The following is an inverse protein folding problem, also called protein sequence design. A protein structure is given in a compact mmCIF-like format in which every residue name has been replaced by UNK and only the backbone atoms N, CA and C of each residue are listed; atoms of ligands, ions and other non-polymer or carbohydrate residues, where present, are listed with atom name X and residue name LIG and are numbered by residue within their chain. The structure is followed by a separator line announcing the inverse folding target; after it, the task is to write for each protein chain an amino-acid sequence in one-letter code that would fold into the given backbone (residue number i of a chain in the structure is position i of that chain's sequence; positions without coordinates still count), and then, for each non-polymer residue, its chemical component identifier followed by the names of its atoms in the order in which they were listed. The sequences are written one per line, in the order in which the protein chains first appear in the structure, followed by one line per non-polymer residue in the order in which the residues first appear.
data_IF_731013901132
#
_entry.id   IF_731013901132
#
_cell.length_a   1.000
_cell.length_b   1.000
_cell.length_c   1.000
_cell.angle_alpha   90.00
_cell.angle_beta   90.00
_cell.angle_gamma   90.00
#
_symmetry.space_group_name_H-M   'P 1'
#
loop_
_entity.id
_entity.type
_entity.pdbx_description
1 polymer ?
#
# COMPACT_ATOMS: atom_id res chain seq x y z
N UNK A 1 14.31 20.04 16.66
CA UNK A 1 15.13 19.64 15.60
C UNK A 1 14.96 18.64 14.51
N UNK A 2 14.26 17.69 15.14
CA UNK A 2 13.75 16.53 14.58
C UNK A 2 12.48 16.52 13.53
N UNK A 3 11.47 17.19 14.37
CA UNK A 3 10.15 17.86 14.01
C UNK A 3 10.73 18.71 12.53
N UNK A 4 12.01 19.19 12.16
CA UNK A 4 11.82 20.03 11.37
C UNK A 4 12.27 19.38 10.34
N UNK A 5 13.42 18.67 10.54
CA UNK A 5 13.43 17.56 9.66
C UNK A 5 12.86 16.86 9.03
N UNK A 6 12.15 16.19 9.66
CA UNK A 6 10.89 15.29 9.30
C UNK A 6 10.00 16.35 8.08
N UNK A 7 9.27 17.51 8.64
CA UNK A 7 9.08 18.14 7.63
C UNK A 7 9.39 18.43 6.71
N UNK A 8 10.60 18.65 6.54
CA UNK A 8 11.79 19.39 5.19
C UNK A 8 11.68 18.34 4.71
N UNK A 9 11.80 16.44 4.92
CA UNK A 9 11.92 15.53 4.44
C UNK A 9 10.80 15.16 3.90
N UNK A 10 9.58 15.51 4.49
CA UNK A 10 8.16 15.07 3.65
C UNK A 10 8.37 16.00 2.50
N UNK A 11 8.79 17.59 2.48
CA UNK A 11 8.95 17.70 1.46
C UNK A 11 9.20 17.22 0.15
N UNK A 12 10.75 16.48 0.40
CA UNK A 12 11.41 15.70 -0.96
C UNK A 12 10.82 14.64 -1.20
N UNK A 13 9.98 13.91 -0.26
CA UNK A 13 9.11 12.77 -0.41
C UNK A 13 7.88 13.13 -1.67
N UNK A 14 7.38 14.07 -1.08
CA UNK A 14 6.39 14.71 -1.85
C UNK A 14 6.74 14.59 -3.26
N UNK A 15 8.03 15.53 -3.39
CA UNK A 15 8.85 15.58 -4.72
C UNK A 15 9.19 14.40 -5.48
N UNK A 16 9.19 13.15 -4.65
CA UNK A 16 9.90 11.76 -5.21
C UNK A 16 8.65 10.85 -5.71
N UNK A 17 7.69 11.36 -5.48
CA UNK A 17 6.11 10.87 -6.05
C UNK A 17 5.92 11.70 -7.32
N UNK A 18 6.27 12.71 -7.53
CA UNK A 18 6.35 13.12 -8.66
C UNK A 18 7.16 12.16 -9.89
N UNK A 19 6.88 11.71 -10.85
CA UNK A 19 7.50 10.98 -11.76
C UNK A 19 8.64 11.69 -12.76
N UNK A 20 8.14 12.87 -13.32
CA UNK A 20 9.18 13.88 -13.92
C UNK A 20 10.49 14.15 -13.31
N UNK A 21 10.79 14.02 -12.21
CA UNK A 21 11.51 14.49 -11.34
C UNK A 21 12.70 12.80 -11.31
N UNK A 22 13.71 13.36 -11.83
CA UNK A 22 15.12 11.94 -11.71
C UNK A 22 15.52 11.56 -10.85
N UNK A 23 15.51 10.19 -10.51
CA UNK A 23 16.18 10.03 -9.36
C UNK A 23 16.99 10.56 -8.65
N UNK A 24 18.37 11.01 -9.44
CA UNK A 24 19.59 11.85 -9.20
C UNK A 24 19.20 13.13 -8.56
N UNK A 25 18.20 13.78 -8.86
CA UNK A 25 17.72 15.23 -8.90
C UNK A 25 17.22 14.71 -7.37
N UNK A 26 16.43 13.85 -6.95
CA UNK A 26 15.74 14.12 -5.87
C UNK A 26 16.79 12.96 -4.56
N UNK A 27 17.72 12.50 -4.95
CA UNK A 27 19.27 12.04 -3.98
C UNK A 27 19.79 13.33 -3.65
N UNK A 28 20.05 13.80 -4.86
CA UNK A 28 20.93 15.67 -4.62
C UNK A 28 19.98 16.34 -3.48
N UNK A 29 18.54 16.23 -3.61
CA UNK A 29 18.26 17.21 -2.85
C UNK A 29 17.81 16.65 -1.03
N UNK A 30 18.11 15.51 -1.18
CA UNK A 30 18.54 14.49 0.38
C UNK A 30 19.66 14.82 0.74
N UNK A 31 20.77 14.95 -0.10
CA UNK A 31 22.14 15.54 0.20
C UNK A 31 21.96 16.38 0.28
N UNK A 32 21.86 17.57 0.00
CA UNK A 32 21.51 18.68 0.40
C UNK A 32 20.80 19.04 1.95
N UNK A 33 19.82 18.32 2.33
CA UNK A 33 19.25 17.99 3.44
C UNK A 33 19.76 17.61 4.57
N UNK A 34 20.31 15.93 4.04
CA UNK A 34 21.38 15.54 4.89
C UNK A 34 22.48 16.61 5.79
N UNK A 35 23.26 17.57 4.65
CA UNK A 35 24.02 18.38 5.07
C UNK A 35 23.71 19.70 6.00
N UNK A 36 22.60 19.96 5.67
CA UNK A 36 21.85 21.35 6.12
C UNK A 36 21.70 20.56 7.58
N UNK A 37 20.96 19.77 8.00
CA UNK A 37 20.86 18.81 8.84
C UNK A 37 21.82 18.37 10.46
N UNK A 38 22.85 18.10 9.44
CA UNK A 38 24.03 17.63 10.21
C UNK A 38 24.87 19.00 10.64
N UNK A 39 24.88 19.94 9.89
CA UNK A 39 25.69 21.09 10.34
C UNK A 39 24.81 21.70 11.60
N UNK A 40 23.33 21.75 11.53
CA UNK A 40 22.26 22.32 12.80
C UNK A 40 22.29 21.24 14.11
N UNK A 41 22.96 20.00 13.87
CA UNK A 41 23.11 19.22 14.96
C UNK A 41 23.95 19.20 15.99
N UNK A 42 24.68 20.08 15.90
CA UNK A 42 26.37 20.67 16.02
C UNK A 42 27.32 19.36 16.52
N UNK A 43 27.40 19.73 17.69
CA UNK A 43 28.17 18.36 18.61
C UNK A 43 27.55 16.71 18.82
N UNK A 44 26.00 17.04 18.38
CA UNK A 44 25.56 15.69 18.93
C UNK A 44 25.61 14.57 17.73
N UNK A 45 26.78 13.79 18.51
CA UNK A 45 26.99 12.18 17.94
C UNK A 45 26.10 11.70 17.63
N UNK A 46 24.72 11.45 18.35
CA UNK A 46 23.49 10.69 18.17
C UNK A 46 22.59 11.96 17.09
N UNK A 47 22.77 12.81 16.98
CA UNK A 47 21.27 13.65 16.33
C UNK A 47 22.46 13.90 14.78
N UNK A 48 23.82 13.93 14.32
CA UNK A 48 24.27 13.35 13.23
C UNK A 48 23.94 12.37 13.08
N UNK A 49 24.25 11.35 13.73
CA UNK A 49 23.85 9.66 12.81
C UNK A 49 22.99 9.72 12.72
N UNK A 50 21.79 9.72 13.67
CA UNK A 50 20.28 9.64 12.62
C UNK A 50 19.79 10.30 11.67
N UNK A 51 20.34 11.42 11.41
CA UNK A 51 19.96 11.92 10.54
C UNK A 51 20.59 11.57 9.38
N UNK A 52 21.62 10.97 9.31
CA UNK A 52 22.32 10.37 8.46
C UNK A 52 21.33 8.74 7.74
N UNK A 53 21.07 8.15 8.63
CA UNK A 53 20.27 7.20 9.22
C UNK A 53 18.94 7.37 7.91
N UNK A 54 18.55 8.11 8.64
CA UNK A 54 17.14 8.91 7.94
C UNK A 54 17.36 8.93 6.32
N UNK A 55 18.03 9.69 6.17
CA UNK A 55 18.53 10.25 4.39
C UNK A 55 19.15 8.55 4.22
N UNK A 56 19.85 7.64 4.50
CA UNK A 56 20.16 6.53 3.08
C UNK A 56 18.63 5.54 3.37
N UNK A 57 18.00 5.77 4.82
CA UNK A 57 16.77 4.79 4.40
C UNK A 57 15.46 4.99 3.76
N UNK A 58 15.92 6.84 3.12
CA UNK A 58 14.86 7.28 2.30
C UNK A 58 15.36 7.50 0.79
N UNK A 59 16.96 7.47 0.75
CA UNK A 59 17.29 6.82 -0.29
C UNK A 59 17.45 5.34 -0.81
N UNK A 60 17.45 4.75 -0.02
CA UNK A 60 17.31 3.37 -0.49
C UNK A 60 15.55 2.60 -0.72
N UNK A 61 14.66 3.59 0.07
CA UNK A 61 13.36 3.55 -0.33
C UNK A 61 13.15 4.32 -1.73
N UNK A 62 13.27 5.27 -2.04
CA UNK A 62 13.77 5.83 -3.13
C UNK A 62 14.40 4.86 -4.71
N UNK A 63 15.47 4.18 -4.53
CA UNK A 63 15.91 3.56 -5.35
C UNK A 63 15.41 2.30 -5.70
N UNK A 64 14.29 1.71 -4.36
CA UNK A 64 13.55 0.68 -4.77
C UNK A 64 12.26 1.07 -5.42
N UNK A 65 11.62 2.19 -5.16
CA UNK A 65 10.67 2.77 -6.42
C UNK A 65 10.86 3.11 -7.37
N UNK A 66 12.20 3.85 -7.80
CA UNK A 66 12.42 4.05 -9.32
C UNK A 66 12.86 3.47 -10.05
N UNK A 67 13.99 1.74 -9.51
CA UNK A 67 14.35 1.48 -10.41
C UNK A 67 15.59 1.49 -11.01
N UNK A 68 16.25 2.49 -10.55
CA UNK A 68 17.91 2.87 -10.80
C UNK A 68 18.24 1.76 -11.14
N UNK A 69 19.87 1.62 -12.20
CA UNK A 69 20.44 0.48 -12.07
C UNK A 69 21.11 -0.13 -10.99
N UNK A 70 20.88 -1.36 -11.00
CA UNK A 70 21.28 -2.03 -9.62
C UNK A 70 21.98 -1.43 -8.69
N UNK A 71 23.36 -1.70 -9.28
CA UNK A 71 24.75 -0.78 -8.28
C UNK A 71 24.27 0.21 -7.72
N UNK A 72 23.26 1.25 -7.50
CA UNK A 72 22.65 2.57 -7.05
C UNK A 72 21.93 1.77 -5.90
N UNK A 73 21.00 0.23 -6.05
CA UNK A 73 20.24 0.20 -5.02
C UNK A 73 21.59 -0.54 -4.12
N UNK A 74 22.52 -1.02 -4.31
CA UNK A 74 23.71 -1.93 -3.82
C UNK A 74 24.33 -0.89 -3.09
N UNK A 75 24.62 0.10 -3.76
CA UNK A 75 25.47 1.00 -3.14
C UNK A 75 24.59 1.84 -1.86
N UNK A 76 23.42 2.29 -1.84
CA UNK A 76 22.14 2.53 -1.16
C UNK A 76 21.81 1.86 0.42
N UNK A 77 22.12 0.43 -0.23
CA UNK A 77 22.01 -0.79 1.10
C UNK A 77 23.50 -0.47 1.87
N UNK A 78 24.68 -1.11 0.94
CA UNK A 78 25.89 -0.71 1.75
C UNK A 78 25.84 0.50 2.53
N UNK A 79 25.63 1.59 2.19
CA UNK A 79 25.88 2.92 2.77
C UNK A 79 25.05 2.83 4.20
N UNK A 80 23.77 2.26 3.92
CA UNK A 80 22.55 1.94 5.24
C UNK A 80 23.09 0.98 6.24
N UNK A 81 23.44 0.18 5.96
CA UNK A 81 24.09 -1.27 6.44
C UNK A 81 24.96 -0.78 7.40
N UNK A 82 26.78 0.45 6.73
CA UNK A 82 27.33 1.12 7.60
C UNK A 82 27.24 1.93 8.72
N UNK A 83 26.13 2.53 8.19
CA UNK A 83 25.39 3.93 9.25
C UNK A 83 24.69 2.52 10.98
N UNK A 84 24.41 1.70 10.61
CA UNK A 84 23.74 0.64 10.95
C UNK A 84 22.13 1.10 11.41
N UNK A 85 20.78 -0.09 11.66
CA UNK A 85 19.55 0.53 11.21
C UNK A 85 19.49 1.17 13.24
N UNK A 86 18.40 2.62 13.20
CA UNK A 86 18.38 2.66 14.16
C UNK A 86 17.15 1.67 15.30
N UNK A 87 16.34 0.65 14.63
CA UNK A 87 15.91 0.05 15.49
C UNK A 87 15.52 -1.46 14.85
N UNK A 88 15.32 -2.44 15.19
CA UNK A 88 14.72 -3.77 14.56
C UNK A 88 13.88 -3.84 13.59
N UNK A 89 12.74 -2.46 13.67
CA UNK A 89 11.73 -2.79 12.32
C UNK A 89 12.24 -2.30 11.23
N UNK A 90 13.07 -1.35 11.62
CA UNK A 90 13.75 -0.24 10.10
C UNK A 90 14.81 -1.27 9.61
N UNK A 91 15.19 -2.26 10.18
CA UNK A 91 16.44 -3.41 9.81
C UNK A 91 15.64 -4.70 8.75
N UNK A 92 14.26 -5.11 9.17
CA UNK A 92 13.28 -5.97 8.58
C UNK A 92 12.42 -4.98 7.20
N UNK A 93 12.58 -4.05 7.32
CA UNK A 93 11.51 -3.03 6.38
C UNK A 93 12.50 -3.01 5.30
N UNK A 94 13.81 -2.51 5.95
CA UNK A 94 15.39 -1.83 4.23
C UNK A 94 15.70 -3.15 3.69
N UNK A 95 15.84 -4.14 4.37
CA UNK A 95 16.30 -5.77 4.11
C UNK A 95 14.81 -6.03 3.47
N UNK A 96 14.44 -5.98 3.66
CA UNK A 96 13.14 -6.51 2.65
C UNK A 96 13.30 -5.56 1.46
N UNK A 97 12.99 -4.15 1.28
CA UNK A 97 13.18 -3.43 0.49
C UNK A 97 14.22 -3.75 -0.45
N UNK A 98 15.91 -3.67 -0.16
CA UNK A 98 16.72 -4.25 -1.45
C UNK A 98 16.73 -5.72 -1.57
N UNK A 99 16.48 -6.68 -0.96
CA UNK A 99 15.97 -7.59 -1.10
C UNK A 99 14.95 -7.98 -2.54
N UNK A 100 13.96 -7.02 -2.47
CA UNK A 100 13.29 -6.89 -3.35
C UNK A 100 13.78 -6.22 -4.45
N UNK A 101 14.51 -5.01 -4.51
CA UNK A 101 15.39 -4.52 -5.77
C UNK A 101 16.19 -6.05 -6.31
N UNK A 102 16.86 -6.54 -5.12
CA UNK A 102 17.43 -8.10 -6.11
C UNK A 102 16.36 -8.64 -6.83
N UNK A 103 15.18 -9.18 -6.35
CA UNK A 103 13.65 -10.11 -6.99
C UNK A 103 13.86 -9.37 -8.48
N UNK A 104 13.89 -7.77 -8.48
CA UNK A 104 13.49 -6.91 -9.71
C UNK A 104 14.74 -7.06 -10.66
N UNK A 105 15.57 -7.10 -10.02
CA UNK A 105 17.32 -7.22 -10.71
C UNK A 105 17.87 -8.60 -11.04
N UNK A 106 17.20 -9.78 -11.06
CA UNK A 106 17.61 -10.69 -11.38
C UNK A 106 18.61 -11.18 -10.19
N UNK A 107 18.87 -10.89 -9.23
CA UNK A 107 20.15 -11.43 -8.76
C UNK A 107 19.48 -12.06 -6.95
N UNK A 108 19.25 -13.17 -7.36
CA UNK A 108 18.47 -14.14 -6.31
C UNK A 108 19.69 -13.76 -4.95
N UNK A 109 20.85 -14.54 -5.59
CA UNK A 109 21.79 -14.84 -4.15
C UNK A 109 22.13 -13.34 -3.69
N UNK A 110 22.08 -12.55 -4.10
CA UNK A 110 22.42 -10.84 -3.41
C UNK A 110 21.35 -10.82 -2.31
N UNK A 111 20.22 -11.08 -2.90
CA UNK A 111 18.76 -11.15 -1.83
C UNK A 111 18.61 -11.78 -0.65
N UNK A 112 19.11 -13.21 -0.83
CA UNK A 112 19.37 -14.47 0.01
C UNK A 112 20.21 -14.19 0.87
N UNK A 113 21.39 -13.67 0.70
CA UNK A 113 22.63 -13.39 1.62
C UNK A 113 22.21 -12.72 2.79
N UNK A 114 21.31 -11.69 2.70
CA UNK A 114 20.54 -10.41 3.10
C UNK A 114 19.33 -10.86 3.95
N UNK A 115 18.50 -11.61 3.48
CA UNK A 115 17.44 -12.31 4.00
C UNK A 115 17.34 -13.38 4.95
N UNK A 116 18.24 -14.56 4.62
CA UNK A 116 18.35 -16.15 5.34
C UNK A 116 18.59 -15.34 6.93
N UNK A 117 19.71 -15.03 6.92
CA UNK A 117 20.13 -14.55 8.32
C UNK A 117 18.88 -13.78 9.22
N UNK A 118 18.28 -12.91 8.99
CA UNK A 118 16.96 -11.84 9.01
C UNK A 118 16.02 -12.93 9.53
N UNK A 119 15.65 -13.84 8.50
CA UNK A 119 14.82 -14.65 8.51
C UNK A 119 14.93 -15.62 10.14
N UNK A 120 16.13 -16.58 9.88
CA UNK A 120 16.70 -16.99 11.42
C UNK A 120 16.72 -16.95 12.85
N UNK A 121 16.92 -14.87 12.64
CA UNK A 121 16.97 -14.62 13.82
C UNK A 121 15.55 -14.23 14.09
N UNK A 122 14.59 -13.98 13.22
CA UNK A 122 13.06 -13.48 13.51
C UNK A 122 12.49 -14.70 14.20
N UNK A 123 12.95 -16.24 13.34
CA UNK A 123 12.69 -17.34 13.94
C UNK A 123 12.61 -17.41 15.37
N UNK A 124 13.86 -17.50 15.67
CA UNK A 124 14.99 -17.44 16.98
C UNK A 124 13.67 -16.51 18.37
N UNK A 125 13.91 -15.15 17.48
CA UNK A 125 12.71 -14.56 18.19
C UNK A 125 11.85 -14.91 18.86
N UNK A 126 10.76 -15.34 17.68
CA UNK A 126 9.83 -15.88 17.90
C UNK A 126 9.97 -17.15 18.84
N UNK A 127 10.59 -17.94 18.77
CA UNK A 127 10.47 -18.85 19.60
C UNK A 127 10.97 -18.99 21.45
N UNK A 128 11.88 -17.76 21.06
CA UNK A 128 12.40 -16.75 22.74
C UNK A 128 11.10 -15.97 23.27
N UNK A 129 9.86 -15.75 22.40
CA UNK A 129 8.72 -14.93 23.69
C UNK A 129 7.74 -15.94 23.34
N UNK A 130 7.76 -17.10 22.43
CA UNK A 130 6.30 -17.95 22.66
C UNK A 130 6.83 -18.75 24.14
N UNK A 131 8.39 -19.32 24.59
CA UNK A 131 8.60 -19.46 26.04
C UNK A 131 8.53 -18.26 26.93
N UNK A 132 8.54 -17.25 26.76
CA UNK A 132 8.28 -16.46 27.64
C UNK A 132 7.03 -16.04 27.58
N UNK A 133 6.20 -16.61 27.34
CA UNK A 133 4.63 -16.45 26.78
C UNK A 133 4.41 -14.89 26.66
N UNK A 134 4.51 -14.28 25.49
CA UNK A 134 4.71 -12.58 25.27
C UNK A 134 3.71 -13.17 23.41
N UNK A 135 3.45 -11.80 23.19
CA UNK A 135 2.85 -11.51 21.73
C UNK A 135 4.06 -12.15 20.82
N UNK A 136 3.65 -13.06 19.69
CA UNK A 136 4.47 -13.59 18.58
C UNK A 136 4.16 -12.36 17.32
N UNK A 137 3.06 -12.02 17.27
CA UNK A 137 1.92 -11.20 15.81
C UNK A 137 3.08 -10.29 15.15
N UNK A 138 4.13 -9.49 15.72
CA UNK A 138 4.81 -8.70 15.26
C UNK A 138 6.16 -9.92 14.07
N UNK A 139 6.55 -10.72 15.21
CA UNK A 139 7.29 -12.16 14.66
C UNK A 139 6.86 -12.70 13.13
N UNK A 140 5.93 -13.35 13.41
CA UNK A 140 4.73 -14.10 12.85
C UNK A 140 4.30 -12.64 11.07
N UNK A 141 3.87 -12.04 11.57
CA UNK A 141 4.05 -11.11 10.14
C UNK A 141 5.11 -11.00 9.29
N UNK A 142 6.51 -10.49 9.69
CA UNK A 142 7.79 -10.42 9.23
C UNK A 142 8.14 -11.77 8.81
N UNK A 143 7.98 -13.07 9.19
CA UNK A 143 8.88 -14.24 9.12
C UNK A 143 7.77 -14.55 7.43
N UNK A 144 6.66 -14.35 7.60
CA UNK A 144 5.99 -14.65 6.55
C UNK A 144 5.91 -13.68 5.24
N UNK A 145 5.97 -12.65 5.37
CA UNK A 145 6.26 -11.70 4.57
C UNK A 145 7.74 -11.72 3.81
N UNK A 146 9.05 -11.69 4.78
CA UNK A 146 10.37 -12.32 3.92
C UNK A 146 10.43 -13.22 3.59
N UNK A 147 9.68 -13.99 4.25
CA UNK A 147 9.58 -15.74 3.82
C UNK A 147 8.91 -16.18 2.33
N UNK A 148 8.03 -15.35 2.18
CA UNK A 148 7.19 -14.71 0.74
C UNK A 148 8.61 -14.78 -0.23
N UNK A 149 9.23 -13.51 0.13
CA UNK A 149 10.83 -12.84 -0.91
C UNK A 149 11.81 -13.49 -1.26
N UNK A 150 11.93 -14.97 -0.10
CA UNK A 150 12.51 -15.97 0.03
C UNK A 150 12.48 -16.75 -0.45
N UNK A 151 11.48 -17.23 -0.96
CA UNK A 151 10.66 -18.58 -1.70
C UNK A 151 10.86 -17.77 -3.01
N UNK A 152 10.01 -16.62 -3.44
CA UNK A 152 10.69 -16.11 -4.89
C UNK A 152 11.64 -16.03 -5.49
N UNK A 153 12.84 -15.55 -4.56
CA UNK A 153 14.56 -15.43 -5.19
C UNK A 153 14.66 -16.77 -5.05
N UNK A 154 14.47 -17.77 -4.15
CA UNK A 154 14.87 -19.34 -4.88
C UNK A 154 14.65 -20.10 -5.56
N UNK A 155 12.90 -19.70 -5.91
CA UNK A 155 12.97 -19.57 -6.99
C UNK A 155 13.28 -18.79 -8.27
N UNK A 156 13.47 -17.26 -8.23
CA UNK A 156 14.34 -17.31 -9.33
C UNK A 156 16.01 -17.70 -9.47
N UNK A 157 17.03 -18.15 -8.39
CA UNK A 157 17.89 -18.92 -8.20
C UNK A 157 17.52 -19.76 -9.47
N UNK A 158 16.26 -21.05 -9.56
CA UNK A 158 15.93 -22.08 -10.53
C UNK A 158 15.68 -21.47 -11.44
N UNK A 159 15.70 -19.80 -12.04
CA UNK A 159 15.26 -19.90 -13.20
C UNK A 159 13.82 -20.00 -13.45
N UNK A 160 13.05 -19.91 -12.20
CA UNK A 160 11.62 -19.75 -12.27
C UNK A 160 11.24 -18.71 -12.06
N UNK A 161 10.39 -17.85 -12.71
CA UNK A 161 9.72 -16.18 -12.06
C UNK A 161 8.41 -16.67 -11.80
N UNK A 162 8.47 -16.24 -10.36
CA UNK A 162 6.90 -15.91 -10.05
C UNK A 162 5.61 -15.40 -10.59
N UNK A 163 5.05 -15.65 -10.53
CA UNK A 163 3.53 -15.56 -11.41
C UNK A 163 3.33 -13.86 -10.77
N UNK A 164 2.91 -12.85 -11.55
CA UNK A 164 2.71 -11.27 -11.29
C UNK A 164 4.16 -10.83 -10.98
N UNK A 165 4.80 -11.09 -10.91
CA UNK A 165 6.58 -10.86 -10.69
C UNK A 165 6.99 -9.96 -11.80
N UNK A 166 6.96 -8.47 -11.69
CA UNK A 166 7.67 -7.86 -12.94
C UNK A 166 9.51 -8.00 -12.47
N UNK A 167 10.07 -7.77 -13.18
CA UNK A 167 11.53 -7.90 -13.53
C UNK A 167 11.82 -6.65 -14.46
N UNK A 168 13.67 -6.21 -14.40
CA UNK A 168 13.91 -5.27 -14.85
C UNK A 168 13.63 -5.60 -16.47
N UNK A 169 14.34 -7.44 -16.85
CA UNK A 169 14.23 -7.95 -17.83
C UNK A 169 12.89 -7.69 -18.84
N UNK A 170 11.59 -7.65 -18.31
CA UNK A 170 10.69 -7.47 -18.35
C UNK A 170 10.11 -6.07 -18.66
N UNK A 171 10.90 -5.24 -18.18
CA UNK A 171 10.16 -3.75 -18.34
C UNK A 171 10.86 -2.98 -19.26
N UNK A 172 12.67 -3.39 -19.41
CA UNK A 172 12.97 -3.15 -20.21
C UNK A 172 12.68 -3.65 -21.84
N UNK A 173 12.37 -4.80 -22.12
CA UNK A 173 11.26 -5.59 -23.07
C UNK A 173 10.40 -5.36 -23.20
N UNK A 174 9.36 -4.40 -22.65
CA UNK A 174 8.09 -3.56 -22.65
C UNK A 174 8.22 -2.56 -23.65
N UNK A 175 7.11 -2.42 -24.83
CA UNK A 175 7.45 -1.57 -25.60
C UNK A 175 5.70 -1.34 -25.42
N UNK A 176 5.48 -0.16 -25.13
CA UNK A 176 3.98 0.12 -24.77
C UNK A 176 3.12 0.32 -25.82
N UNK A 177 1.86 -0.01 -26.56
CA UNK A 177 1.31 0.44 -27.55
C UNK A 177 1.13 2.00 -27.84
N UNK A 178 0.48 2.91 -28.72
CA UNK A 178 0.34 3.93 -28.44
C UNK A 178 -0.95 3.70 -28.13
N UNK A 179 -1.74 2.80 -28.16
CA UNK A 179 -3.13 2.65 -27.13
C UNK A 179 -3.11 3.04 -25.72
N UNK A 180 -1.73 1.91 -25.15
CA UNK A 180 -1.48 1.95 -23.52
C UNK A 180 -0.61 2.95 -22.95
N UNK A 181 0.32 3.65 -24.33
CA UNK A 181 0.77 5.16 -23.79
C UNK A 181 -0.36 6.38 -23.41
N UNK A 182 -1.05 6.41 -24.27
CA UNK A 182 -2.26 6.82 -24.25
C UNK A 182 -3.47 6.69 -23.07
N UNK A 183 -3.62 5.58 -23.02
CA UNK A 183 -4.26 4.75 -21.29
C UNK A 183 -3.84 5.32 -19.79
N UNK A 184 -2.17 5.43 -20.02
CA UNK A 184 -1.15 5.66 -19.13
C UNK A 184 -1.21 7.25 -19.01
N UNK A 185 -0.94 8.39 -20.03
CA UNK A 185 -1.22 9.94 -19.64
C UNK A 185 -2.81 9.74 -19.30
N UNK A 186 -3.82 9.01 -19.48
CA UNK A 186 -5.20 9.48 -19.32
C UNK A 186 -5.26 9.45 -17.81
N UNK A 187 -5.10 8.23 -17.15
CA UNK A 187 -4.76 7.40 -15.38
C UNK A 187 -3.63 8.67 -15.12
N UNK A 188 -2.46 9.25 -15.64
CA UNK A 188 -1.82 10.56 -14.99
C UNK A 188 -2.49 11.55 -14.82
N UNK A 189 -3.54 11.44 -15.69
CA UNK A 189 -4.44 13.16 -15.81
C UNK A 189 -5.78 12.68 -14.82
N UNK A 190 -6.35 11.56 -14.38
CA UNK A 190 -7.41 11.30 -13.37
C UNK A 190 -6.84 11.07 -12.28
N UNK A 191 -5.71 10.82 -11.92
CA UNK A 191 -5.28 10.66 -10.93
C UNK A 191 -4.71 12.21 -10.03
N UNK A 192 -4.32 12.95 -11.09
CA UNK A 192 -4.06 14.71 -10.22
C UNK A 192 -4.78 15.19 -10.25
N UNK A 193 -6.10 15.40 -10.91
CA UNK A 193 -7.23 16.10 -10.94
C UNK A 193 -8.10 15.47 -9.95
N UNK A 194 -8.17 14.11 -9.62
CA UNK A 194 -8.47 13.31 -8.62
C UNK A 194 -8.16 13.91 -7.01
N UNK A 195 -6.84 13.71 -7.79
CA UNK A 195 -6.12 14.52 -6.42
C UNK A 195 -6.32 15.33 -5.56
N UNK A 196 -6.33 16.56 -7.00
CA UNK A 196 -6.30 17.97 -6.59
C UNK A 196 -7.81 18.33 -6.00
N UNK A 197 -8.94 17.75 -6.28
CA UNK A 197 -10.17 17.61 -5.88
C UNK A 197 -10.29 17.47 -4.44
N UNK A 198 -9.55 16.09 -4.25
CA UNK A 198 -9.63 15.77 -2.72
C UNK A 198 -9.10 16.71 -1.92
N UNK A 199 -7.47 17.16 -2.38
CA UNK A 199 -6.81 18.07 -1.73
C UNK A 199 -7.78 19.78 -1.47
N UNK A 200 -8.96 19.75 -1.97
CA UNK A 200 -9.71 20.68 -1.85
C UNK A 200 -10.53 20.77 -0.61
N UNK A 201 -11.26 19.59 -0.42
CA UNK A 201 -12.52 19.12 0.71
C UNK A 201 -11.66 19.03 1.63
N UNK A 202 -10.93 17.99 1.73
CA UNK A 202 -10.00 17.14 2.76
C UNK A 202 -9.04 18.15 3.41
N UNK A 203 -8.91 19.55 3.22
CA UNK A 203 -7.95 20.38 3.84
C UNK A 203 -9.06 21.35 4.33
N UNK A 204 -10.49 21.94 3.98
CA UNK A 204 -11.58 22.29 3.98
C UNK A 204 -12.81 21.94 3.80
N UNK A 205 -13.40 21.47 5.31
CA UNK A 205 -14.71 21.02 5.36
C UNK A 205 -15.95 22.11 4.92
N UNK A 206 -15.56 23.07 4.26
CA UNK A 206 -16.54 24.23 3.82
C UNK A 206 -16.85 24.14 2.11
N UNK A 207 -16.81 23.12 1.26
CA UNK A 207 -17.45 22.57 0.32
C UNK A 207 -18.04 21.27 0.60
N UNK A 208 -19.67 22.38 0.06
CA UNK A 208 -20.50 21.17 -0.21
C UNK A 208 -20.61 19.81 -0.54
N UNK A 209 -20.89 18.50 -0.38
CA UNK A 209 -20.41 17.21 -1.47
C UNK A 209 -21.31 17.45 -2.75
N UNK A 210 -22.34 18.41 -2.81
CA UNK A 210 -22.93 18.77 -4.49
C UNK A 210 -21.98 19.26 -5.26
N UNK A 211 -20.89 20.16 -4.58
CA UNK A 211 -19.79 20.72 -5.78
C UNK A 211 -18.77 19.49 -5.67
N UNK A 212 -18.51 18.48 -4.66
CA UNK A 212 -17.64 17.76 -5.09
C UNK A 212 -17.92 16.54 -5.63
N UNK A 213 -19.06 16.35 -5.59
CA UNK A 213 -19.45 15.34 -6.28
C UNK A 213 -19.74 15.91 -7.95
N UNK A 214 -20.17 17.23 -8.33
CA UNK A 214 -20.19 18.14 -9.50
C UNK A 214 -18.66 17.80 -10.28
N UNK A 215 -17.72 17.84 -9.11
CA UNK A 215 -16.34 17.70 -9.82
C UNK A 215 -15.66 16.66 -10.83
N UNK A 216 -15.59 16.14 -9.43
CA UNK A 216 -15.66 14.19 -10.24
C UNK A 216 -16.24 14.00 -10.82
N UNK A 217 -17.64 14.30 -10.92
CA UNK A 217 -18.54 13.88 -12.61
C UNK A 217 -18.43 14.45 -13.74
N UNK A 218 -17.64 15.81 -13.41
CA UNK A 218 -17.01 16.53 -14.78
C UNK A 218 -15.42 15.76 -15.16
N UNK A 219 -14.76 15.49 -14.16
CA UNK A 219 -13.29 14.24 -14.55
C UNK A 219 -13.87 13.53 -15.14
N UNK A 220 -14.73 12.40 -14.62
CA UNK A 220 -15.12 11.06 -15.42
C UNK A 220 -15.37 11.67 -16.70
N UNK A 221 -16.27 12.38 -16.67
CA UNK A 221 -16.71 12.86 -18.79
C UNK A 221 -15.91 13.27 -19.05
N UNK A 222 -14.89 13.90 -18.98
CA UNK A 222 -13.80 14.57 -19.46
C UNK A 222 -12.70 13.59 -20.12
N UNK A 223 -12.19 12.68 -18.76
CA UNK A 223 -11.08 11.36 -19.18
C UNK A 223 -12.10 10.15 -20.08
N UNK A 224 -13.61 9.90 -19.59
CA UNK A 224 -14.11 9.03 -20.74
C UNK A 224 -14.41 9.61 -22.21
N UNK A 225 -14.49 11.39 -22.42
CA UNK A 225 -14.62 11.75 -23.44
C UNK A 225 -13.52 11.66 -24.37
N UNK A 226 -11.82 11.26 -23.59
CA UNK A 226 -10.90 11.46 -24.75
C UNK A 226 -9.89 10.48 -24.47
N UNK A 227 -10.57 8.66 -23.84
CA UNK A 227 -10.40 7.40 -23.83
C UNK A 227 -10.43 7.14 -25.77
N UNK A 228 -11.31 7.50 -26.32
CA UNK A 228 -11.43 6.85 -27.58
C UNK A 228 -12.31 5.54 -27.77
N UNK A 229 -12.40 4.53 -28.58
CA UNK A 229 -13.10 3.49 -29.26
C UNK A 229 -12.14 2.37 -29.03
N UNK A 230 -12.75 1.15 -28.78
CA UNK A 230 -11.92 0.13 -28.69
C UNK A 230 -12.17 -0.85 -27.28
N UNK A 231 -12.17 -2.00 -27.40
CA UNK A 231 -11.99 -2.98 -26.17
C UNK A 231 -11.01 -2.44 -25.45
N UNK A 232 -9.59 -2.04 -25.20
CA UNK A 232 -9.11 -1.00 -24.04
C UNK A 232 -9.57 0.17 -23.50
N UNK A 233 -10.06 0.55 -23.98
CA UNK A 233 -10.72 2.02 -23.62
C UNK A 233 -11.93 1.77 -23.29
N UNK A 234 -12.89 0.67 -23.70
CA UNK A 234 -14.06 -0.18 -22.72
C UNK A 234 -13.43 -0.25 -20.97
N UNK A 235 -12.55 -0.95 -21.55
CA UNK A 235 -12.13 -1.62 -19.79
C UNK A 235 -11.74 -0.48 -18.95
N UNK A 236 -10.60 0.25 -19.71
CA UNK A 236 -10.43 1.65 -18.79
C UNK A 236 -11.47 2.06 -18.79
N UNK A 237 -12.40 2.77 -19.64
CA UNK A 237 -13.26 3.34 -19.13
C UNK A 237 -14.30 3.23 -18.09
N UNK A 238 -14.61 1.82 -17.71
CA UNK A 238 -15.10 1.15 -16.39
C UNK A 238 -14.21 1.31 -15.39
N UNK A 239 -13.17 1.08 -15.31
CA UNK A 239 -12.14 1.45 -14.32
C UNK A 239 -12.31 3.07 -13.82
N UNK A 240 -12.23 3.87 -15.05
CA UNK A 240 -12.85 5.63 -14.42
C UNK A 240 -14.13 5.65 -13.45
N UNK A 241 -14.53 4.77 -14.15
CA UNK A 241 -16.29 4.73 -13.33
C UNK A 241 -16.05 4.59 -11.84
N UNK A 242 -15.38 3.15 -12.16
CA UNK A 242 -15.04 2.47 -10.42
C UNK A 242 -14.35 3.44 -9.22
N UNK A 243 -13.32 3.72 -10.19
CA UNK A 243 -12.42 4.82 -9.27
C UNK A 243 -13.25 6.75 -8.70
N UNK A 244 -14.48 6.73 -9.83
CA UNK A 244 -14.81 7.84 -9.34
C UNK A 244 -15.53 7.69 -8.51
N UNK A 245 -16.59 6.30 -8.35
CA UNK A 245 -17.90 5.98 -7.69
C UNK A 245 -16.92 5.75 -6.45
N UNK A 246 -15.82 5.41 -5.84
CA UNK A 246 -14.68 5.08 -4.77
C UNK A 246 -14.75 6.39 -4.12
N UNK A 247 -14.42 7.57 -4.83
CA UNK A 247 -13.70 8.52 -4.47
C UNK A 247 -15.48 9.22 -4.12
N UNK A 248 -16.32 8.99 -4.34
CA UNK A 248 -17.74 9.72 -4.35
C UNK A 248 -18.17 8.99 -3.10
N UNK A 249 -17.92 7.89 -2.97
CA UNK A 249 -17.97 7.26 -1.54
C UNK A 249 -17.03 7.54 -0.20
N UNK A 250 -16.40 8.34 -0.62
CA UNK A 250 -14.67 8.16 -0.15
C UNK A 250 -14.89 9.77 1.14
N UNK A 251 -15.97 10.59 -0.61
CA UNK A 251 -16.33 12.19 0.46
C UNK A 251 -17.48 12.34 0.60
N UNK A 252 -18.70 11.38 0.13
CA UNK A 252 -19.89 11.23 1.63
C UNK A 252 -19.96 11.07 2.53
N UNK A 253 -18.97 10.00 3.52
CA UNK A 253 -18.37 9.93 4.20
C UNK A 253 -17.55 10.28 4.65
N UNK A 254 -16.54 11.65 4.27
CA UNK A 254 -15.42 12.21 5.44
C UNK A 254 -15.92 13.06 5.00
N UNK A 255 -17.33 14.20 4.65
CA UNK A 255 -18.11 15.01 4.59
C UNK A 255 -19.52 15.09 5.18
N UNK A 256 -19.43 13.24 6.19
CA UNK A 256 -20.32 13.39 6.83
C UNK A 256 -21.75 13.17 6.46
N UNK A 257 -21.96 13.00 5.24
CA UNK A 257 -23.21 13.36 4.61
C UNK A 257 -24.81 12.67 5.23
N UNK A 258 -25.75 12.45 4.72
CA UNK A 258 -27.09 11.80 5.49
C UNK A 258 -26.83 10.58 4.49
N UNK A 259 -27.46 9.85 5.64
CA UNK A 259 -27.12 7.72 5.58
C UNK A 259 -27.59 7.73 3.58
N UNK A 260 -28.61 8.42 3.19
CA UNK A 260 -28.85 8.19 1.77
C UNK A 260 -27.90 8.28 0.82
N UNK A 261 -27.22 9.65 0.76
CA UNK A 261 -26.09 9.79 0.10
C UNK A 261 -24.83 9.02 0.42
N UNK A 262 -24.94 8.54 1.20
CA UNK A 262 -23.96 7.36 1.50
C UNK A 262 -24.32 6.38 0.96
N UNK A 263 -25.42 5.66 0.84
CA UNK A 263 -26.29 4.82 -0.08
C UNK A 263 -26.39 4.45 -1.34
N UNK A 264 -26.56 5.96 -1.65
CA UNK A 264 -26.53 5.84 -2.76
C UNK A 264 -25.37 5.64 -3.45
N UNK A 265 -24.17 6.39 -3.03
CA UNK A 265 -22.88 6.28 -3.64
C UNK A 265 -22.14 4.54 -3.23
N UNK A 266 -22.74 4.20 -2.65
CA UNK A 266 -22.24 2.69 -2.27
C UNK A 266 -23.18 1.65 -3.31
N UNK A 267 -24.17 2.05 -3.64
CA UNK A 267 -25.08 1.10 -4.47
C UNK A 267 -24.51 1.26 -5.90
N UNK A 268 -24.38 2.70 -5.96
CA UNK A 268 -23.66 3.19 -7.32
C UNK A 268 -22.21 2.03 -7.77
N UNK A 269 -21.15 2.27 -6.66
CA UNK A 269 -19.71 1.59 -6.48
C UNK A 269 -20.32 -0.02 -6.61
N UNK A 270 -21.23 -0.75 -6.18
CA UNK A 270 -21.60 -2.24 -5.59
C UNK A 270 -21.91 -2.30 -7.28
N UNK A 271 -23.02 -1.41 -8.23
CA UNK A 271 -23.27 -1.94 -9.49
C UNK A 271 -22.17 -1.59 -10.35
N UNK A 272 -20.71 -1.19 -9.80
CA UNK A 272 -19.51 -0.89 -11.60
C UNK A 272 -19.19 -2.21 -10.50
N UNK A 273 -19.03 -3.11 -9.59
CA UNK A 273 -18.04 -3.82 -9.00
C UNK A 273 -17.19 -3.43 -8.45
N UNK A 274 -16.34 -4.18 -7.78
CA UNK A 274 -14.84 -3.80 -6.76
C UNK A 274 -13.51 -4.09 -8.01
N UNK A 275 -12.41 -4.05 -7.98
CA UNK A 275 -11.30 -4.08 -8.68
C UNK A 275 -10.22 -5.54 -8.34
N UNK A 276 -10.20 -5.05 -6.62
CA UNK A 276 -9.80 -6.16 -5.98
C UNK A 276 -10.51 -6.00 -4.53
N UNK A 277 -10.43 -6.77 -3.92
CA UNK A 277 -10.31 -7.61 -2.62
C UNK A 277 -10.19 -6.61 -1.57
N UNK A 278 -8.91 -5.68 -1.96
CA UNK A 278 -8.45 -4.62 -0.99
C UNK A 278 -9.42 -3.45 -0.59
N UNK A 279 -9.35 -2.78 -2.23
CA UNK A 279 -10.49 -2.06 -2.58
C UNK A 279 -12.17 -2.03 -2.14
N UNK A 280 -12.42 -3.20 -2.13
CA UNK A 280 -14.26 -4.22 -1.50
C UNK A 280 -13.85 -3.55 -0.21
N UNK A 281 -12.53 -4.15 0.40
CA UNK A 281 -12.53 -4.16 2.15
C UNK A 281 -12.68 -2.49 2.77
N UNK A 282 -12.09 -2.06 2.01
CA UNK A 282 -11.47 -0.34 2.64
C UNK A 282 -13.33 0.51 2.42
N UNK A 283 -13.61 0.35 0.73
CA UNK A 283 -15.12 0.81 0.79
C UNK A 283 -16.30 0.12 1.20
N UNK A 284 -16.46 -0.79 1.98
CA UNK A 284 -16.69 -1.53 2.78
C UNK A 284 -16.86 -0.48 4.32
N UNK A 285 -16.18 -0.62 4.92
CA UNK A 285 -15.39 -0.10 6.15
C UNK A 285 -15.90 1.12 6.03
N UNK A 286 -15.85 2.20 5.26
CA UNK A 286 -16.24 3.61 5.01
C UNK A 286 -17.55 3.75 4.90
N UNK A 287 -18.05 2.64 4.46
CA UNK A 287 -20.13 3.09 4.30
C UNK A 287 -20.37 1.97 5.66
N UNK A 288 -19.96 1.20 5.92
CA UNK A 288 -20.05 0.77 7.42
C UNK A 288 -20.42 1.49 8.77
N UNK A 289 -18.98 2.36 8.62
CA UNK A 289 -18.75 3.56 9.27
C UNK A 289 -19.94 4.23 8.96
N UNK A 290 -19.87 5.27 7.71
CA UNK A 290 -20.80 6.06 7.78
C UNK A 290 -22.18 5.36 8.36
N UNK A 291 -22.63 3.52 8.25
CA UNK A 291 -24.08 3.59 8.69
C UNK A 291 -23.88 4.17 10.68
N UNK A 292 -22.73 3.67 11.19
CA UNK A 292 -22.79 3.91 12.68
C UNK A 292 -22.91 5.20 12.86
N UNK A 293 -21.86 6.70 12.33
CA UNK A 293 -22.43 7.30 11.99
C UNK A 293 -23.94 8.25 12.14
N UNK A 294 -24.62 7.55 11.10
CA UNK A 294 -25.85 7.33 10.67
C UNK A 294 -26.84 7.01 12.08
N UNK A 295 -26.80 5.96 12.39
CA UNK A 295 -27.51 5.42 13.58
C UNK A 295 -28.43 4.03 12.58
N UNK A 296 -27.61 3.71 11.42
CA UNK A 296 -27.84 2.95 10.87
C UNK A 296 -27.60 1.09 11.17
N UNK A 297 -27.33 0.61 12.36
CA UNK A 297 -26.90 -0.78 12.82
C UNK A 297 -26.56 -1.84 11.32
N UNK A 298 -28.20 -1.69 11.53
CA UNK A 298 -28.34 -3.33 10.71
C UNK A 298 -28.10 -2.93 9.12
N UNK A 299 -27.75 -2.00 8.09
CA UNK A 299 -27.34 -1.69 7.00
C UNK A 299 -25.56 -1.74 6.91
N UNK A 300 -25.27 -1.56 8.17
CA UNK A 300 -23.37 -1.77 8.10
C UNK A 300 -23.44 -3.25 8.69
N UNK A 301 -24.48 -3.65 9.23
CA UNK A 301 -23.54 -5.03 9.63
C UNK A 301 -24.08 -6.21 8.63
N UNK A 302 -25.02 -5.75 7.35
CA UNK A 302 -25.34 -6.24 6.36
C UNK A 302 -24.67 -6.33 5.21
N UNK A 303 -23.43 -5.60 5.21
CA UNK A 303 -22.31 -5.13 4.34
C UNK A 303 -21.52 -5.68 4.87
N UNK A 304 -21.07 -6.04 6.21
CA UNK A 304 -19.78 -6.63 6.66
C UNK A 304 -20.04 -8.21 6.92
N UNK A 305 -20.94 -8.96 6.78
CA UNK A 305 -21.34 -10.26 7.71
C UNK A 305 -20.78 -11.02 6.26
N UNK A 306 -21.05 -10.87 5.12
CA UNK A 306 -20.82 -11.64 3.69
C UNK A 306 -19.67 -11.20 3.49
N UNK A 307 -18.77 -10.15 3.58
CA UNK A 307 -17.52 -9.91 3.40
C UNK A 307 -16.47 -10.45 4.10
N UNK A 308 -17.22 -10.67 5.39
CA UNK A 308 -16.02 -11.27 6.44
C UNK A 308 -15.74 -13.04 6.12
N UNK A 309 -17.08 -13.38 5.94
CA UNK A 309 -17.43 -14.86 5.66
C UNK A 309 -16.65 -15.20 4.45
N UNK A 310 -16.51 -14.08 3.70
CA UNK A 310 -15.17 -14.17 2.23
C UNK A 310 -13.83 -14.15 1.96
N UNK A 311 -13.74 -13.18 3.11
CA UNK A 311 -12.67 -13.15 3.77
C UNK A 311 -11.60 -14.60 4.32
N UNK A 312 -12.98 -14.76 5.37
CA UNK A 312 -12.28 -16.38 6.19
C UNK A 312 -12.26 -17.44 5.28
N UNK A 313 -12.93 -17.59 3.97
CA UNK A 313 -12.68 -18.57 2.97
C UNK A 313 -11.51 -17.97 1.91
N UNK A 314 -11.25 -16.97 2.04
CA UNK A 314 -9.88 -16.72 1.27
C UNK A 314 -8.75 -17.06 1.95
N UNK A 315 -8.66 -16.62 3.85
CA UNK A 315 -7.60 -16.83 4.53
C UNK A 315 -7.53 -18.72 4.32
N UNK A 316 -8.75 -19.33 4.47
CA UNK A 316 -8.58 -20.92 4.75
C UNK A 316 -8.14 -21.27 3.10
N UNK A 317 -8.40 -20.85 2.02
CA UNK A 317 -7.97 -21.33 0.90
C UNK A 317 -6.31 -21.07 0.39
N UNK A 318 -5.95 -19.31 1.11
CA UNK A 318 -4.80 -19.05 0.87
C UNK A 318 -4.06 -20.03 1.58
N UNK A 319 -3.97 -20.49 2.68
CA UNK A 319 -3.25 -21.29 3.83
C UNK A 319 -3.37 -22.55 2.98
N UNK A 320 -4.20 -23.30 2.51
CA UNK A 320 -4.29 -24.31 2.23
C UNK A 320 -3.32 -24.19 0.51
N UNK A 321 -3.63 -23.25 0.10
CA UNK A 321 -2.60 -23.51 -1.44
C UNK A 321 -1.24 -23.15 -1.06
N UNK A 322 -1.27 -21.96 0.14
CA UNK A 322 0.26 -21.86 0.50
C UNK A 322 1.08 -23.46 1.14
N UNK A 323 0.75 -23.86 1.00
CA UNK A 323 1.15 -25.63 2.25
C UNK A 323 1.30 -26.27 1.34
N UNK A 324 0.39 -26.58 0.08
CA UNK A 324 0.65 -27.14 -1.25
C UNK A 324 1.91 -26.88 -1.74
N UNK A 325 1.89 -25.52 -2.54
CA UNK A 325 3.02 -24.49 -2.51
C UNK A 325 4.26 -24.99 -2.32
N UNK A 326 4.42 -24.66 -1.08
CA UNK A 326 5.87 -25.24 -0.22
C UNK A 326 5.91 -26.65 -0.18
N UNK A 327 5.21 -27.59 -0.48
CA UNK A 327 5.31 -29.24 -0.45
C UNK A 327 5.41 -29.16 -2.17
N UNK A 328 5.67 -28.17 -3.03
CA UNK A 328 6.24 -28.95 -4.04
C UNK A 328 7.60 -27.18 -4.42
N UNK A 329 7.85 -27.48 -3.69
CA UNK A 329 8.78 -25.49 -3.68
C UNK A 329 8.45 -24.57 -4.40
N UNK A 330 7.27 -24.54 -5.17
CA UNK A 330 6.85 -23.73 -5.54
C UNK A 330 6.56 -22.05 -4.91
N UNK A 331 7.01 -21.01 -5.58
CA UNK A 331 6.58 -19.57 -4.86
C UNK A 331 4.90 -19.34 -4.63
N UNK A 332 5.00 -18.23 -3.77
CA UNK A 332 3.88 -17.83 -3.37
C UNK A 332 3.09 -17.27 -5.13
N UNK A 333 1.73 -17.67 -4.81
CA UNK A 333 1.19 -16.90 -5.93
C UNK A 333 0.81 -15.67 -5.51
N UNK A 334 0.03 -14.88 -7.03
CA UNK A 334 0.34 -13.30 -6.80
C UNK A 334 -1.34 -13.16 -5.89
N UNK A 335 -1.69 -13.68 -5.15
CA UNK A 335 -2.55 -13.25 -4.18
C UNK A 335 -2.96 -12.77 -3.17
N UNK A 336 -3.80 -12.69 -2.15
CA UNK A 336 -3.47 -11.45 -0.63
C UNK A 336 -2.32 -12.29 0.10
N UNK A 337 -1.88 -11.76 0.79
CA UNK A 337 -1.17 -12.81 1.87
C UNK A 337 -2.24 -13.19 3.07
N UNK A 338 -1.91 -14.41 3.55
CA UNK A 338 -2.43 -14.71 5.06
C UNK A 338 -2.55 -13.40 6.50
N UNK A 339 -1.38 -12.38 6.18
CA UNK A 339 -1.67 -11.18 7.03
C UNK A 339 -2.82 -10.25 6.08
N UNK A 340 -2.57 -10.10 5.33
CA UNK A 340 -3.97 -9.07 4.56
C UNK A 340 -5.26 -9.25 4.96
N UNK A 341 -5.78 -10.83 5.12
CA UNK A 341 -6.83 -11.31 5.45
C UNK A 341 -6.59 -11.54 7.14
N UNK A 342 -6.08 -11.79 7.50
CA UNK A 342 -6.38 -11.55 9.08
C UNK A 342 -6.63 -10.54 9.92
N UNK A 343 -5.78 -9.11 9.16
CA UNK A 343 -5.62 -7.68 9.73
C UNK A 343 -7.10 -7.35 9.02
N UNK A 344 -7.51 -7.95 7.69
CA UNK A 344 -8.86 -7.48 7.62
C UNK A 344 -10.06 -7.80 8.47
N UNK A 345 -9.84 -9.18 8.25
CA UNK A 345 -11.11 -9.89 9.41
C UNK A 345 -10.96 -9.58 10.55
N UNK A 346 -9.98 -8.85 11.21
CA UNK A 346 -9.59 -8.32 12.81
C UNK A 346 -10.32 -6.70 12.64
N UNK A 347 -10.03 -6.13 11.71
CA UNK A 347 -10.49 -4.14 11.46
C UNK A 347 -12.52 -4.77 11.44
N UNK A 348 -12.81 -5.32 10.32
CA UNK A 348 -13.79 -5.35 9.74
C UNK A 348 -14.82 -5.95 10.81
N UNK A 349 -14.09 -7.19 11.53
CA UNK A 349 -15.05 -7.55 12.74
C UNK A 349 -15.13 -7.12 14.10
N UNK A 350 -14.35 -6.37 14.18
CA UNK A 350 -14.41 -4.71 15.34
C UNK A 350 -15.67 -3.91 14.85
N UNK A 351 -15.55 -3.48 13.52
CA UNK A 351 -17.12 -2.89 13.03
C UNK A 351 -17.71 -3.52 13.44
N UNK A 352 -18.30 -4.85 13.02
CA UNK A 352 -19.26 -5.48 12.95
C UNK A 352 -19.76 -5.64 14.33
N UNK A 353 -18.66 -5.88 15.37
CA UNK A 353 -19.52 -6.02 16.57
C UNK A 353 -19.88 -4.86 17.04
N UNK A 354 -19.40 -3.39 16.89
CA UNK A 354 -19.78 -2.41 17.40
C UNK A 354 -21.05 -2.01 17.21
N UNK A 355 -21.83 -2.52 15.82
CA UNK A 355 -22.28 -1.90 15.07
C UNK A 355 -23.42 -2.78 15.88
N UNK A 356 -23.50 -4.53 16.07
CA UNK A 356 -24.00 -5.14 16.72
C UNK A 356 -24.49 -4.67 18.06
N UNK A 357 -23.59 -3.95 18.56
CA UNK A 357 -23.52 -3.75 20.00
C UNK A 357 -24.77 -2.43 20.35
N UNK A 358 -24.71 -1.49 19.21
CA UNK A 358 -25.90 -0.37 18.70
C UNK A 358 -26.86 -0.93 18.69
N UNK A 359 -27.39 -2.15 17.57
CA UNK A 359 -28.65 -2.79 17.26
C UNK A 359 -29.14 -3.07 18.63
N UNK A 360 -28.43 -3.46 19.16
CA UNK A 360 -29.03 -4.42 20.59
C UNK A 360 -29.08 -3.18 22.11
N UNK A 361 -28.48 -2.08 21.72
CA UNK A 361 -28.87 -1.01 22.90
C UNK A 361 -30.01 -0.47 22.40
N UNK A 362 -30.20 -0.37 20.90
CA UNK A 362 -31.55 0.49 20.95
C UNK A 362 -32.59 -0.17 20.50
N UNK A 363 -32.45 -1.56 21.24
CA UNK A 363 -33.62 -2.56 21.69
C UNK A 363 -34.21 -2.69 22.99
N UNK A 364 -34.03 -1.35 24.15
CA UNK A 364 -33.67 -1.06 25.35
C UNK A 364 -35.45 -0.42 25.09
N UNK A 365 -36.48 -0.74 25.91
CA UNK A 365 -37.28 0.11 25.46
C UNK A 365 -37.92 1.23 26.77
N UNK A 366 -37.96 2.36 26.14
CA UNK A 366 -38.01 3.24 27.11
C UNK A 366 -39.67 3.48 27.90
#
# INVERSE_FOLDING_TARGET
MFSEFAEASKVVILKSIDWTWSFTSIVDDYRRLEAEFVARMGDSAFGVLETKRRIAENILSLAHSRHPPFEVCREAWNDLVRLGFAESFIEYLMTWTYADCCAYDEKPAEGLAVLEPLLADLERQREERMAAQQSTEFQDHYIEYLGDLRDELRAQQRGELSPGRTTRRMDDAYQPTPEEEKIDELYDELSRACSAVYKTFARSLDRSFAEVAADYKRIEADIVGRAGEGEAFQAFVLEVRQTIAEYLLKAAYMLEQPFQVCREAWNDLVCLGFRRISERCWMTQHYAESCEFNQKPEEGVAVLEPLLAELERGLEAELARRSEARAKLEPPGGAPSPSFYRDWIKSLAKLRDKLEAERKGDAAPG
#
